data_IF_479620372909
#
_entry.id   IF_479620372909
#
_cell.length_a   1.000
_cell.length_b   1.000
_cell.length_c   1.000
_cell.angle_alpha   90.00
_cell.angle_beta   90.00
_cell.angle_gamma   90.00
#
_symmetry.space_group_name_H-M   'P 1'
#
loop_
_entity.id
_entity.type
_entity.pdbx_description
1 polymer ?
#
# COMPACT_ATOMS: atom_id res chain seq x y z
N UNK A 1 6.90 -20.74 1.46
CA UNK A 1 7.50 -20.26 2.64
C UNK A 1 8.93 -20.60 2.62
N UNK A 2 9.19 -22.20 2.25
CA UNK A 2 10.24 -23.04 1.61
C UNK A 2 11.47 -22.52 1.46
N UNK A 3 11.34 -21.57 0.44
CA UNK A 3 12.64 -20.89 -0.48
C UNK A 3 13.01 -19.97 0.49
N UNK A 4 11.99 -19.40 1.14
CA UNK A 4 12.83 -18.16 2.11
C UNK A 4 13.35 -18.69 3.57
N UNK A 5 13.15 -19.71 4.00
CA UNK A 5 13.59 -20.43 5.14
C UNK A 5 14.87 -21.21 4.52
N UNK A 6 14.91 -21.41 3.57
CA UNK A 6 15.94 -22.65 3.26
C UNK A 6 17.25 -21.55 2.60
N UNK A 7 16.82 -19.92 2.38
CA UNK A 7 17.83 -19.22 1.67
C UNK A 7 18.68 -18.61 3.54
N UNK A 8 17.86 -18.11 4.30
CA UNK A 8 17.71 -17.65 6.14
C UNK A 8 18.78 -18.26 6.68
N UNK A 9 18.72 -19.64 6.22
CA UNK A 9 19.73 -20.45 7.05
C UNK A 9 20.83 -21.32 6.28
N UNK A 10 20.70 -20.70 5.28
CA UNK A 10 22.18 -20.72 4.27
C UNK A 10 22.71 -19.73 4.14
N UNK A 11 24.36 -19.57 4.16
CA UNK A 11 25.41 -18.06 4.21
C UNK A 11 25.64 -17.95 2.81
N UNK A 12 24.17 -17.62 2.00
CA UNK A 12 24.08 -17.08 0.60
C UNK A 12 23.84 -15.54 1.15
N UNK A 13 24.17 -14.96 -0.41
CA UNK A 13 24.04 -13.41 0.01
C UNK A 13 22.69 -13.36 -1.20
N UNK A 14 22.23 -13.95 -1.93
CA UNK A 14 20.93 -14.70 -2.75
C UNK A 14 19.92 -13.31 -2.62
N UNK A 15 19.24 -13.04 -3.22
CA UNK A 15 17.64 -12.35 -2.82
C UNK A 15 16.56 -12.75 -3.42
N UNK A 16 15.66 -13.02 -3.22
CA UNK A 16 14.43 -13.67 -3.46
C UNK A 16 13.47 -12.40 -4.66
N UNK A 17 13.37 -12.68 -5.53
CA UNK A 17 12.86 -11.79 -6.73
C UNK A 17 11.66 -12.86 -6.82
N UNK A 18 10.38 -12.62 -6.07
CA UNK A 18 9.39 -13.49 -6.54
C UNK A 18 8.72 -12.47 -7.65
N UNK A 19 7.90 -13.34 -8.67
CA UNK A 19 7.24 -13.26 -10.32
C UNK A 19 6.18 -13.84 -10.39
N UNK A 20 5.74 -13.53 -11.45
CA UNK A 20 4.52 -13.79 -12.17
C UNK A 20 3.23 -14.16 -11.60
N UNK A 21 2.99 -13.25 -10.85
CA UNK A 21 1.47 -12.58 -10.16
C UNK A 21 0.20 -12.53 -11.25
N UNK A 22 -1.15 -12.98 -10.82
CA UNK A 22 -2.17 -12.88 -10.91
C UNK A 22 -2.93 -12.08 -10.56
N UNK A 23 -2.79 -11.80 -9.01
CA UNK A 23 -3.84 -11.02 -8.33
C UNK A 23 -2.96 -10.23 -7.03
N UNK A 24 -3.44 -9.40 -6.52
CA UNK A 24 -2.85 -8.43 -5.59
C UNK A 24 -2.73 -9.28 -3.90
N UNK A 25 -3.25 -10.18 -3.74
CA UNK A 25 -3.19 -11.22 -3.09
C UNK A 25 -2.12 -12.35 -2.76
N UNK A 26 -1.36 -12.55 -4.07
CA UNK A 26 -0.27 -13.58 -4.27
C UNK A 26 0.73 -12.51 -3.81
N UNK A 27 0.82 -11.46 -4.42
CA UNK A 27 2.16 -10.56 -4.35
C UNK A 27 1.73 -9.99 -2.32
N UNK A 28 0.64 -10.04 -1.32
CA UNK A 28 0.75 -9.72 0.05
C UNK A 28 1.51 -11.03 0.22
N UNK A 29 1.18 -12.83 -0.04
CA UNK A 29 1.48 -13.90 0.63
C UNK A 29 2.93 -14.33 0.23
N UNK A 30 3.36 -14.11 -0.85
CA UNK A 30 5.09 -13.73 -1.25
C UNK A 30 5.77 -12.59 -0.01
N UNK A 31 5.31 -11.59 0.28
CA UNK A 31 5.70 -10.33 1.43
C UNK A 31 5.49 -11.13 2.40
N UNK A 32 4.70 -11.56 3.02
CA UNK A 32 4.38 -12.48 4.11
C UNK A 32 5.67 -13.32 4.18
N UNK A 33 5.59 -14.19 2.90
CA UNK A 33 6.75 -15.59 3.14
C UNK A 33 8.26 -15.05 3.39
N UNK A 34 8.66 -13.61 3.49
CA UNK A 34 9.63 -13.04 3.70
C UNK A 34 10.83 -12.85 2.14
N UNK A 35 9.64 -13.08 0.65
CA UNK A 35 10.56 -12.50 -0.38
C UNK A 35 11.31 -11.18 -0.10
N UNK A 36 12.15 -10.45 -0.50
CA UNK A 36 13.15 -9.20 -0.57
C UNK A 36 12.37 -8.84 -1.24
N UNK A 37 12.52 -9.05 -2.94
CA UNK A 37 11.73 -7.98 -3.90
C UNK A 37 10.25 -8.81 -4.62
N UNK A 38 9.59 -8.16 -5.62
CA UNK A 38 9.32 -8.46 -6.46
C UNK A 38 8.88 -7.92 -7.70
N UNK A 39 8.34 -8.39 -8.64
CA UNK A 39 8.06 -7.99 -10.33
C UNK A 39 7.08 -8.11 -10.17
N UNK A 40 6.27 -6.72 -10.44
CA UNK A 40 4.67 -6.85 -10.77
C UNK A 40 4.39 -5.94 -11.66
N UNK A 41 3.20 -6.63 -12.75
CA UNK A 41 2.59 -5.68 -13.85
C UNK A 41 1.98 -4.65 -13.24
N UNK A 42 1.92 -3.62 -14.26
CA UNK A 42 1.17 -2.11 -14.62
C UNK A 42 -0.55 -2.32 -13.62
N UNK A 43 -1.11 -3.73 -13.97
CA UNK A 43 -2.78 -3.78 -13.31
C UNK A 43 -2.77 -4.51 -12.12
N UNK A 44 -1.66 -5.22 -11.97
CA UNK A 44 -1.59 -5.72 -10.32
C UNK A 44 -1.21 -4.71 -9.01
N UNK A 45 -0.22 -4.11 -9.69
CA UNK A 45 0.24 -2.70 -8.85
C UNK A 45 -1.05 -1.64 -8.48
N UNK A 46 -1.74 -1.49 -9.81
CA UNK A 46 -2.75 -0.54 -9.88
C UNK A 46 -4.01 -0.91 -8.64
N UNK A 47 -4.33 -2.69 -8.61
CA UNK A 47 -5.21 -3.74 -7.52
C UNK A 47 -4.51 -3.19 -6.22
N UNK A 48 -2.80 -3.41 -6.17
CA UNK A 48 -2.50 -2.81 -4.42
C UNK A 48 -2.97 -1.76 -4.28
N UNK A 49 -2.69 -0.66 -4.69
CA UNK A 49 -2.89 0.64 -3.97
C UNK A 49 -4.73 1.13 -3.85
N UNK A 50 -5.00 0.62 -4.43
CA UNK A 50 -6.87 0.69 -4.43
C UNK A 50 -7.42 0.02 -3.49
N UNK A 51 -8.42 0.95 -3.15
CA UNK A 51 -9.25 0.43 -1.57
C UNK A 51 -10.81 1.15 -1.70
N UNK A 52 -11.71 0.37 -1.89
CA UNK A 52 -12.99 0.98 -1.90
C UNK A 52 -13.34 1.95 -0.29
N UNK A 53 -12.81 1.02 0.72
CA UNK A 53 -13.34 1.56 2.26
C UNK A 53 -12.04 3.22 2.23
N UNK A 54 -11.04 2.88 2.22
CA UNK A 54 -10.20 4.14 1.51
C UNK A 54 -10.55 5.16 1.24
N UNK A 55 -11.10 5.07 -0.49
CA UNK A 55 -12.05 6.25 -0.93
C UNK A 55 -13.32 6.73 -0.42
N UNK A 56 -14.23 5.76 0.42
CA UNK A 56 -15.17 5.79 1.34
C UNK A 56 -14.69 6.82 2.89
N UNK A 57 -13.94 6.65 3.54
CA UNK A 57 -13.13 7.32 4.52
C UNK A 57 -12.82 9.01 4.03
N UNK A 58 -11.98 9.04 2.91
CA UNK A 58 -11.57 10.64 2.24
C UNK A 58 -13.06 10.96 2.13
N UNK A 59 -13.81 10.62 1.32
CA UNK A 59 -14.86 10.82 1.27
C UNK A 59 -15.55 11.91 2.75
N UNK A 60 -15.73 10.86 3.78
CA UNK A 60 -16.06 11.31 4.81
C UNK A 60 -15.54 12.05 5.64
N UNK A 61 -14.09 12.13 5.40
CA UNK A 61 -13.35 13.53 6.11
C UNK A 61 -13.96 14.34 5.12
N UNK A 62 -13.87 14.56 3.94
CA UNK A 62 -14.32 15.76 3.47
C UNK A 62 -15.46 16.09 3.48
N UNK A 63 -16.45 15.38 4.26
CA UNK A 63 -17.80 16.05 4.69
C UNK A 63 -17.62 16.35 5.96
N UNK A 64 -17.13 15.59 6.70
CA UNK A 64 -17.10 16.24 8.48
C UNK A 64 -16.24 17.25 8.38
N UNK A 65 -15.64 17.53 7.46
CA UNK A 65 -14.39 18.77 7.70
C UNK A 65 -15.23 20.42 7.14
N UNK A 66 -16.07 19.70 5.92
CA UNK A 66 -16.97 20.89 5.61
C UNK A 66 -18.24 21.21 6.33
N UNK A 67 -18.77 20.12 6.90
CA UNK A 67 -19.70 20.43 7.59
C UNK A 67 -19.81 21.42 9.15
N UNK A 68 -18.05 21.40 9.56
CA UNK A 68 -17.61 21.90 10.79
C UNK A 68 -16.76 23.11 10.37
N UNK A 69 -16.33 22.97 9.26
CA UNK A 69 -15.47 24.81 9.17
C UNK A 69 -15.92 25.18 7.55
N UNK A 70 -16.83 24.56 6.94
CA UNK A 70 -17.53 25.37 5.63
C UNK A 70 -15.90 24.15 4.41
N UNK A 71 -15.96 25.46 2.99
CA UNK A 71 -15.32 24.84 2.48
C UNK A 71 -13.69 25.35 2.19
N UNK A 72 -13.36 26.21 3.32
CA UNK A 72 -12.19 26.41 3.64
C UNK A 72 -10.89 25.19 3.51
N UNK A 73 -9.93 25.22 2.78
CA UNK A 73 -8.81 24.46 3.43
C UNK A 73 -8.29 24.27 5.06
N UNK A 74 -7.13 23.42 5.18
CA UNK A 74 -6.77 23.56 6.40
C UNK A 74 -5.76 24.28 6.41
N UNK A 75 -5.13 24.82 5.49
CA UNK A 75 -3.82 25.90 5.00
C UNK A 75 -4.30 26.95 4.80
N UNK A 76 -5.20 27.40 4.81
CA UNK A 76 -6.13 28.95 4.18
C UNK A 76 -6.45 28.70 5.60
N UNK A 77 -6.95 27.94 6.87
CA UNK A 77 -8.05 28.58 7.60
C UNK A 77 -6.61 28.59 8.87
N UNK A 78 -5.19 28.01 8.76
CA UNK A 78 -3.98 28.58 9.43
C UNK A 78 -3.42 29.61 9.32
N UNK A 79 -3.26 30.35 8.23
CA UNK A 79 -3.11 31.20 7.61
C UNK A 79 -3.60 32.22 8.25
N UNK A 80 -4.93 32.34 7.83
CA UNK A 80 -6.05 33.64 9.10
C UNK A 80 -6.28 33.81 10.35
N UNK A 81 -5.28 32.32 11.07
CA UNK A 81 -5.15 32.28 12.79
C UNK A 81 -3.89 32.49 12.72
N UNK A 82 -2.34 33.23 11.80
CA UNK A 82 -1.25 33.39 12.50
C UNK A 82 -1.50 35.14 12.41
#
# INVERSE_FOLDING_TARGET
>A
TDIAEIFSKSNTKTQILAASFKTAKEVLDVAVAGCHAATIGSTIMQMLITHTTTDTSIAGFDRDWREAFGEESLLERLEKKA
#
